data_IF_658908043787
#
_entry.id   IF_658908043787
#
_cell.length_a   1.000
_cell.length_b   1.000
_cell.length_c   1.000
_cell.angle_alpha   90.00
_cell.angle_beta   90.00
_cell.angle_gamma   90.00
#
_symmetry.space_group_name_H-M   'P 1'
#
loop_
_entity.id
_entity.type
_entity.pdbx_description
1 polymer ?
#
# COMPACT_ATOMS: atom_id res chain seq x y z
N UNK A 1 -11.38 -23.80 1.05
CA UNK A 1 -9.87 -23.14 1.06
C UNK A 1 -10.22 -22.21 -0.61
N UNK A 2 -10.56 -23.24 -1.25
CA UNK A 2 -10.03 -22.86 -2.70
C UNK A 2 -11.56 -21.45 -2.79
N UNK A 3 -11.88 -21.73 -2.46
CA UNK A 3 -13.60 -20.80 -2.90
C UNK A 3 -12.78 -19.40 -1.76
N UNK A 4 -12.82 -19.43 -0.13
CA UNK A 4 -11.89 -18.83 0.47
C UNK A 4 -11.12 -17.96 -0.21
N UNK A 5 -9.84 -18.76 -0.62
CA UNK A 5 -8.73 -17.64 -1.64
C UNK A 5 -9.51 -17.15 -3.05
N UNK A 6 -10.28 -17.71 -3.21
CA UNK A 6 -10.88 -16.75 -4.56
C UNK A 6 -11.58 -15.10 -3.96
N UNK A 7 -12.45 -15.65 -2.92
CA UNK A 7 -12.91 -14.64 -1.92
C UNK A 7 -11.88 -13.69 -2.16
N UNK A 8 -11.24 -14.42 -1.14
CA UNK A 8 -9.88 -13.23 -0.54
C UNK A 8 -9.33 -12.19 -1.32
N UNK A 9 -8.76 -12.93 -2.03
CA UNK A 9 -8.44 -12.77 -3.67
C UNK A 9 -9.01 -11.29 -4.20
N UNK A 10 -10.29 -11.46 -4.98
CA UNK A 10 -11.76 -10.68 -5.07
C UNK A 10 -11.73 -9.72 -4.06
N UNK A 11 -11.59 -9.39 -2.60
CA UNK A 11 -11.44 -8.50 -1.92
C UNK A 11 -10.39 -7.69 -1.94
N UNK A 12 -9.12 -8.21 -2.04
CA UNK A 12 -7.63 -7.44 -1.82
C UNK A 12 -7.93 -6.52 -3.36
N UNK A 13 -8.07 -7.14 -4.39
CA UNK A 13 -8.42 -6.57 -5.86
C UNK A 13 -8.76 -5.72 -6.09
N UNK A 14 -10.52 -5.47 -5.39
CA UNK A 14 -11.02 -4.35 -5.25
C UNK A 14 -10.87 -3.49 -4.79
N UNK A 15 -10.13 -3.95 -3.63
CA UNK A 15 -9.65 -3.04 -2.39
C UNK A 15 -8.56 -1.72 -3.40
N UNK A 16 -7.69 -2.57 -3.66
CA UNK A 16 -6.32 -2.16 -4.28
C UNK A 16 -6.87 -1.39 -6.11
N UNK A 17 -7.40 -2.02 -6.87
CA UNK A 17 -8.11 -1.20 -7.85
C UNK A 17 -8.63 0.40 -7.52
N UNK A 18 -9.69 -0.11 -6.84
CA UNK A 18 -9.69 1.26 -6.20
C UNK A 18 -9.22 2.90 -5.29
N UNK A 19 -8.46 2.19 -4.56
CA UNK A 19 -7.03 2.55 -3.98
C UNK A 19 -6.79 3.54 -5.18
N UNK A 20 -6.13 3.04 -5.84
CA UNK A 20 -5.17 3.54 -7.26
C UNK A 20 -5.77 4.34 -7.97
N UNK A 21 -7.46 4.05 -8.38
CA UNK A 21 -8.02 4.62 -9.02
C UNK A 21 -8.14 6.63 -8.99
N UNK A 22 -7.74 6.74 -8.07
CA UNK A 22 -7.85 8.27 -7.81
C UNK A 22 -6.71 8.74 -8.17
N UNK A 23 -5.82 7.92 -8.75
CA UNK A 23 -4.43 8.97 -9.31
C UNK A 23 -4.33 9.67 -10.68
N UNK A 24 -5.12 8.79 -11.62
CA UNK A 24 -5.61 9.73 -12.87
C UNK A 24 -6.87 10.92 -12.48
N UNK A 25 -7.08 10.77 -11.74
CA UNK A 25 -8.60 11.74 -11.10
C UNK A 25 -8.22 13.16 -10.37
N UNK A 26 -7.21 12.84 -10.26
CA UNK A 26 -6.34 13.79 -8.71
C UNK A 26 -6.67 15.58 -9.65
N UNK A 27 -5.78 15.46 -10.88
CA UNK A 27 -5.86 16.37 -11.63
C UNK A 27 -7.11 17.44 -12.07
N UNK A 28 -7.99 16.44 -12.64
CA UNK A 28 -9.09 16.77 -12.71
C UNK A 28 -9.80 17.83 -11.33
N UNK A 29 -9.86 16.82 -10.28
CA UNK A 29 -10.99 17.61 -9.31
C UNK A 29 -9.59 18.54 -8.98
N UNK A 30 -8.38 18.64 -9.10
CA UNK A 30 -7.72 19.86 -8.73
C UNK A 30 -8.38 20.92 -9.78
N UNK A 31 -8.31 21.17 -10.83
CA UNK A 31 -8.69 21.73 -11.71
C UNK A 31 -10.26 22.58 -11.26
N UNK A 32 -11.09 21.73 -11.48
CA UNK A 32 -12.37 21.80 -11.22
C UNK A 32 -13.36 22.06 -9.91
N UNK A 33 -12.10 21.68 -8.82
CA UNK A 33 -12.44 22.29 -7.19
C UNK A 33 -11.61 23.38 -7.22
N UNK A 34 -10.22 23.85 -7.87
CA UNK A 34 -9.55 24.74 -7.19
C UNK A 34 -8.84 24.57 -6.57
N UNK A 35 -7.98 22.62 -6.26
CA UNK A 35 -7.28 22.15 -5.26
C UNK A 35 -5.82 23.15 -5.02
N UNK A 36 -5.78 24.01 -4.11
CA UNK A 36 -3.85 23.99 -4.02
C UNK A 36 -3.37 22.04 -3.90
N UNK A 37 -1.95 22.34 -3.75
CA UNK A 37 -1.32 21.35 -3.76
C UNK A 37 -1.23 20.29 -2.70
N UNK A 38 -1.70 21.27 -1.56
CA UNK A 38 -1.90 20.91 -0.18
C UNK A 38 -3.09 19.89 -0.21
N UNK A 39 -4.08 20.89 -0.62
CA UNK A 39 -5.41 20.17 -0.53
C UNK A 39 -5.81 18.96 -1.56
N UNK A 40 -4.80 18.45 -2.57
CA UNK A 40 -4.74 17.39 -3.34
C UNK A 40 -4.05 16.29 -2.59
N UNK A 41 -3.00 16.93 -1.80
CA UNK A 41 -1.84 16.13 -0.65
C UNK A 41 -3.33 15.45 0.48
N UNK A 42 -4.35 16.21 0.48
CA UNK A 42 -5.53 15.61 1.86
C UNK A 42 -6.14 14.33 0.81
N UNK A 43 -6.57 14.78 -0.08
CA UNK A 43 -7.19 14.57 -1.05
C UNK A 43 -6.98 12.69 -1.76
N UNK A 44 -5.59 12.60 -1.75
CA UNK A 44 -4.81 11.85 -1.95
C UNK A 44 -4.35 10.66 -0.82
N UNK A 45 -4.01 11.27 0.25
CA UNK A 45 -3.90 10.94 1.40
C UNK A 45 -4.65 10.57 2.91
N UNK A 46 -5.97 10.80 2.08
CA UNK A 46 -6.98 10.39 2.77
C UNK A 46 -7.30 9.24 3.28
N UNK A 47 -7.31 8.35 2.44
CA UNK A 47 -7.17 6.72 1.96
C UNK A 47 -5.95 6.11 2.93
N UNK A 48 -5.39 6.98 2.76
CA UNK A 48 -3.81 6.30 3.74
C UNK A 48 -3.92 6.26 5.18
N UNK A 49 -4.70 7.71 5.52
CA UNK A 49 -4.94 7.77 6.62
C UNK A 49 -6.14 7.16 7.40
N UNK A 50 -7.13 6.94 6.72
CA UNK A 50 -8.25 5.49 6.86
C UNK A 50 -7.81 4.78 7.24
N UNK A 51 -6.51 3.79 6.34
CA UNK A 51 -6.33 2.82 6.70
C UNK A 51 -5.35 2.73 7.67
N UNK A 52 -4.86 3.82 8.30
CA UNK A 52 -3.67 3.76 8.97
C UNK A 52 -4.48 3.61 10.62
N UNK A 53 -5.57 4.31 10.40
CA UNK A 53 -6.34 4.95 11.58
C UNK A 53 -7.15 3.40 12.09
N UNK A 54 -7.37 2.67 11.00
CA UNK A 54 -7.96 1.33 11.54
C UNK A 54 -7.02 0.12 11.45
N UNK A 55 -5.64 0.32 10.56
CA UNK A 55 -4.83 -1.06 10.52
C UNK A 55 -4.52 -1.73 12.10
N UNK A 56 -4.67 -1.53 13.33
CA UNK A 56 -4.60 -2.46 14.35
C UNK A 56 -6.19 -2.83 15.03
N UNK A 57 -6.71 -1.48 15.02
CA UNK A 57 -8.23 -1.64 15.50
C UNK A 57 -9.10 -2.81 14.65
N UNK A 58 -8.83 -2.96 13.56
CA UNK A 58 -9.40 -4.01 12.08
C UNK A 58 -8.57 -5.45 12.85
N UNK A 59 -6.99 -5.56 13.26
CA UNK A 59 -6.62 -6.97 13.90
C UNK A 59 -7.71 -6.95 15.09
N UNK A 60 -7.85 -6.28 15.96
CA UNK A 60 -8.65 -6.82 17.34
C UNK A 60 -9.93 -7.20 16.57
N UNK A 61 -10.17 -6.34 16.00
CA UNK A 61 -11.90 -6.81 15.47
C UNK A 61 -12.13 -7.79 15.12
N UNK A 62 -11.19 -8.31 14.00
CA UNK A 62 -10.91 -9.80 13.70
C UNK A 62 -10.94 -10.59 14.73
N UNK A 63 -10.10 -10.56 15.75
CA UNK A 63 -9.78 -11.31 16.55
C UNK A 63 -11.26 -11.40 17.46
N UNK A 64 -11.70 -10.50 17.83
CA UNK A 64 -13.01 -10.48 18.91
C UNK A 64 -14.16 -10.75 18.54
N UNK A 65 -14.52 -10.47 17.16
CA UNK A 65 -15.51 -10.48 16.54
C UNK A 65 -15.38 -11.71 15.40
N UNK A 66 -14.35 -12.19 15.16
CA UNK A 66 -14.13 -13.20 14.23
C UNK A 66 -14.06 -12.38 12.62
N UNK A 67 -13.10 -13.01 11.54
CA UNK A 67 -12.36 -12.49 10.73
C UNK A 67 -13.95 -12.59 9.85
N UNK A 68 -14.75 -12.99 9.37
CA UNK A 68 -15.93 -12.83 8.64
C UNK A 68 -16.54 -11.61 8.83
N UNK A 69 -16.91 -11.39 10.01
CA UNK A 69 -17.83 -10.19 10.43
C UNK A 69 -17.03 -8.63 10.38
N UNK A 70 -15.69 -9.02 10.45
CA UNK A 70 -14.81 -7.84 10.03
C UNK A 70 -14.77 -7.57 8.23
N UNK A 71 -14.50 -9.00 7.59
CA UNK A 71 -14.51 -8.98 6.25
C UNK A 71 -15.85 -7.96 5.61
N UNK A 72 -16.91 -8.49 6.58
CA UNK A 72 -18.01 -8.11 5.92
C UNK A 72 -18.32 -6.66 6.38
N UNK A 73 -18.29 -6.30 7.23
CA UNK A 73 -18.30 -5.07 7.89
C UNK A 73 -16.96 -3.78 7.01
N UNK A 74 -16.04 -4.39 6.69
CA UNK A 74 -14.72 -3.07 5.63
C UNK A 74 -15.31 -3.04 4.43
N UNK A 75 -16.25 -4.29 4.05
CA UNK A 75 -16.71 -4.32 2.66
C UNK A 75 -17.99 -3.44 2.53
N UNK A 76 -18.92 -3.30 3.59
CA UNK A 76 -20.24 -2.27 3.53
C UNK A 76 -19.07 -1.11 3.57
N UNK A 77 -18.38 -0.93 4.16
CA UNK A 77 -17.44 0.61 4.48
C UNK A 77 -17.27 1.08 3.52
N UNK A 78 -16.17 -0.41 2.83
CA UNK A 78 -15.54 0.34 1.35
C UNK A 78 -16.30 0.39 0.22
N UNK A 79 -17.62 -0.06 0.34
CA UNK A 79 -18.84 0.27 -1.00
C UNK A 79 -19.25 1.76 -0.53
N UNK A 80 -20.00 1.40 0.18
CA UNK A 80 -20.31 2.61 0.75
C UNK A 80 -19.84 4.23 0.60
N UNK A 81 -18.68 3.95 1.00
CA UNK A 81 -18.04 4.83 0.85
C UNK A 81 -17.15 5.60 -0.14
N UNK A 82 -17.61 3.99 -1.00
CA UNK A 82 -17.08 4.47 -2.79
C UNK A 82 -18.67 5.35 -3.34
N UNK A 83 -19.55 4.66 -2.98
CA UNK A 83 -20.52 5.18 -3.52
C UNK A 83 -20.52 6.81 -3.21
N UNK A 84 -20.53 7.19 -2.16
CA UNK A 84 -20.60 8.50 -1.41
C UNK A 84 -19.12 9.44 -2.24
N UNK A 85 -18.03 8.77 -2.78
CA UNK A 85 -17.19 9.21 -3.44
C UNK A 85 -17.39 9.69 -4.59
N UNK A 86 -18.41 8.44 -5.41
CA UNK A 86 -18.95 8.98 -7.18
C UNK A 86 -19.34 9.84 -6.99
N UNK A 87 -20.60 10.34 -5.81
CA UNK A 87 -21.21 11.44 -6.44
C UNK A 87 -20.73 13.02 -5.44
N UNK A 88 -19.92 12.66 -5.09
CA UNK A 88 -19.45 13.87 -3.95
C UNK A 88 -18.87 14.96 -4.96
N UNK A 89 -19.35 15.99 -4.65
CA UNK A 89 -19.23 17.42 -5.53
C UNK A 89 -18.57 18.62 -4.55
N UNK A 90 -18.03 17.66 -4.04
CA UNK A 90 -17.18 19.31 -2.98
C UNK A 90 -16.07 18.29 -1.82
N UNK A 91 -14.64 18.90 -1.83
CA UNK A 91 -13.72 18.40 -1.07
C UNK A 91 -14.08 17.79 0.18
N UNK A 92 -14.59 18.40 1.16
CA UNK A 92 -14.79 17.41 2.41
C UNK A 92 -15.56 16.21 2.33
N UNK A 93 -16.39 16.28 1.85
CA UNK A 93 -17.04 14.84 1.36
C UNK A 93 -16.21 13.96 0.61
N UNK A 94 -15.29 14.68 -0.37
CA UNK A 94 -14.04 13.13 -0.92
C UNK A 94 -13.50 13.07 -0.04
N UNK A 95 -12.61 13.63 0.91
CA UNK A 95 -11.88 13.97 1.58
C UNK A 95 -12.43 12.58 2.72
N UNK A 96 -13.92 12.62 3.32
CA UNK A 96 -13.94 12.22 4.29
C UNK A 96 -14.66 10.35 3.36
N UNK A 97 -14.95 10.35 2.41
CA UNK A 97 -15.05 9.09 1.53
C UNK A 97 -14.18 8.43 1.79
N UNK A 98 -12.96 9.12 0.91
CA UNK A 98 -11.50 8.93 1.03
C UNK A 98 -11.31 7.87 2.47
N UNK A 99 -11.20 8.77 3.50
CA UNK A 99 -10.79 8.10 4.54
C UNK A 99 -11.76 7.54 5.07
N UNK A 100 -13.07 6.75 4.53
CA UNK A 100 -13.71 5.64 5.05
C UNK A 100 -13.45 4.40 4.47
N UNK A 101 -13.67 4.90 2.48
CA UNK A 101 -12.73 3.77 1.93
C UNK A 101 -11.16 2.90 2.58
N UNK A 102 -11.00 4.00 3.02
CA UNK A 102 -9.74 3.30 3.30
C UNK A 102 -9.44 2.58 5.27
N UNK A 103 -10.37 3.28 5.91
CA UNK A 103 -10.50 2.56 7.19
C UNK A 103 -11.35 0.83 6.89
N UNK A 104 -12.61 1.19 5.89
CA UNK A 104 -13.34 -0.32 5.18
C UNK A 104 -12.26 -1.29 4.66
N UNK A 105 -11.06 -0.22 3.84
CA UNK A 105 -10.05 -1.21 3.10
C UNK A 105 -9.29 -2.16 4.21
N UNK A 106 -9.02 -1.33 5.29
CA UNK A 106 -7.82 -2.58 6.39
C UNK A 106 -8.43 -3.59 7.19
N UNK A 107 -10.14 -3.11 7.65
CA UNK A 107 -10.92 -4.32 8.16
C UNK A 107 -11.22 -5.43 7.17
N UNK A 108 -11.19 -5.30 5.65
CA UNK A 108 -11.31 -6.03 4.94
C UNK A 108 -10.15 -6.72 4.70
N UNK A 109 -9.12 -6.19 4.28
CA UNK A 109 -7.46 -6.75 4.74
C UNK A 109 -7.29 -7.80 5.55
N UNK A 110 -7.71 -7.13 7.21
CA UNK A 110 -7.38 -8.12 8.32
C UNK A 110 -8.01 -9.11 7.89
N UNK A 111 -9.44 -9.04 8.17
CA UNK A 111 -10.51 -10.04 7.84
C UNK A 111 -10.34 -11.26 6.97
N UNK A 112 -9.56 -10.42 5.73
CA UNK A 112 -9.47 -11.59 4.56
C UNK A 112 -7.94 -12.02 5.13
N UNK A 113 -7.32 -11.66 5.55
CA UNK A 113 -5.81 -12.47 5.58
C UNK A 113 -5.55 -13.35 7.40
N UNK A 114 -6.33 -13.02 8.39
CA UNK A 114 -6.76 -13.39 9.64
C UNK A 114 -8.01 -14.95 9.06
N UNK A 115 -8.89 -14.42 8.43
CA UNK A 115 -9.55 -15.89 7.70
C UNK A 115 -8.68 -17.06 7.04
N UNK A 116 -7.97 -16.61 6.34
CA UNK A 116 -6.97 -17.63 5.11
C UNK A 116 -6.01 -18.17 6.37
N UNK A 117 -5.39 -17.09 6.92
CA UNK A 117 -4.25 -17.62 7.73
C UNK A 117 -4.84 -19.58 8.66
N UNK A 118 -6.43 -19.01 9.20
CA UNK A 118 -7.01 -19.64 10.12
C UNK A 118 -7.37 -21.21 9.57
N UNK A 119 -7.75 -20.84 8.34
CA UNK A 119 -8.06 -22.12 7.47
C UNK A 119 -6.95 -22.24 7.08
N UNK A 120 -5.87 -21.94 6.59
CA UNK A 120 -4.55 -22.53 5.71
C UNK A 120 -4.13 -24.04 6.49
N UNK A 121 -3.22 -24.84 6.20
CA UNK A 121 -2.53 -25.79 6.63
C UNK A 121 -0.92 -24.91 7.06
N UNK A 122 -0.51 -25.06 7.70
CA UNK A 122 1.17 -24.29 8.25
C UNK A 122 2.23 -24.65 7.10
N UNK A 123 2.09 -25.82 6.67
CA UNK A 123 3.11 -25.93 5.24
C UNK A 123 2.70 -24.89 4.20
N UNK A 124 1.46 -24.05 3.59
CA UNK A 124 0.75 -23.76 3.00
C UNK A 124 0.46 -22.32 2.92
N UNK A 125 0.34 -21.82 3.93
CA UNK A 125 0.04 -20.53 4.94
C UNK A 125 1.09 -19.46 4.11
N UNK A 126 2.24 -19.18 3.40
CA UNK A 126 2.99 -18.74 2.82
C UNK A 126 2.42 -18.29 1.19
N UNK A 127 2.21 -19.59 0.70
CA UNK A 127 1.61 -19.52 -0.82
C UNK A 127 0.24 -18.73 -0.11
N UNK A 128 -0.11 -19.00 -0.06
CA UNK A 128 -1.97 -18.34 -0.01
C UNK A 128 -1.72 -17.05 0.53
N UNK A 129 -0.75 -16.45 1.25
CA UNK A 129 -0.59 -14.82 1.40
C UNK A 129 0.03 -14.88 0.26
N UNK A 130 0.68 -15.13 -0.52
CA UNK A 130 1.58 -15.04 -1.69
C UNK A 130 0.43 -14.65 -2.95
N UNK A 131 -0.27 -15.78 -2.26
CA UNK A 131 -1.27 -15.47 -3.98
C UNK A 131 -2.20 -14.03 -3.95
N UNK A 132 -2.50 -14.06 -2.91
CA UNK A 132 -3.33 -12.43 -2.82
C UNK A 132 -2.20 -11.58 -2.66
N UNK A 133 -1.34 -11.78 -2.46
CA UNK A 133 -0.29 -10.05 -2.55
C UNK A 133 -0.37 -9.79 -3.81
N UNK A 134 0.06 -11.45 -4.66
CA UNK A 134 0.24 -11.54 -6.21
C UNK A 134 -1.48 -10.61 -6.75
N UNK A 135 -2.22 -10.96 -6.47
CA UNK A 135 -3.66 -10.29 -6.90
C UNK A 135 -3.60 -8.86 -6.70
N UNK A 136 -3.02 -8.56 -5.69
CA UNK A 136 -3.12 -6.65 -5.42
C UNK A 136 -2.33 -6.05 -6.08
N UNK A 137 -0.91 -6.61 -6.69
CA UNK A 137 -0.39 -5.86 -7.53
C UNK A 137 -1.30 -5.80 -8.92
N UNK A 138 -2.08 -7.17 -9.18
CA UNK A 138 -2.94 -6.72 -10.35
C UNK A 138 -3.48 -5.39 -10.04
N UNK A 139 -4.42 -5.54 -9.03
CA UNK A 139 -5.10 -3.89 -8.94
C UNK A 139 -4.76 -2.87 -8.69
N UNK A 140 -2.60 -2.83 -8.23
CA UNK A 140 -2.05 -1.31 -8.28
C UNK A 140 -1.77 -1.21 -10.32
N UNK A 141 -2.08 -2.34 -10.99
CA UNK A 141 -1.47 -2.25 -12.23
C UNK A 141 -3.11 -1.90 -13.11
N UNK A 142 -4.44 -2.10 -12.43
CA UNK A 142 -5.61 -1.93 -13.62
C UNK A 142 -6.40 -0.57 -13.03
N UNK A 143 -6.00 -0.60 -11.76
CA UNK A 143 -6.61 0.79 -10.85
C UNK A 143 -6.36 2.16 -11.88
N UNK A 144 -5.45 2.67 -12.40
CA UNK A 144 -5.13 3.71 -13.32
C UNK A 144 -5.98 3.92 -14.03
N UNK A 145 -6.04 2.36 -14.97
CA UNK A 145 -6.46 2.55 -16.18
C UNK A 145 -8.14 2.25 -15.87
N UNK A 146 -8.97 2.65 -14.70
CA UNK A 146 -10.11 2.66 -14.42
C UNK A 146 -10.35 4.07 -13.98
N UNK A 147 -9.64 4.45 -13.18
CA UNK A 147 -9.73 5.93 -12.69
C UNK A 147 -9.77 7.06 -13.88
N UNK A 148 -8.60 6.74 -15.10
CA UNK A 148 -8.67 7.13 -16.14
C UNK A 148 -10.48 7.21 -17.09
N UNK A 149 -10.80 5.67 -16.80
CA UNK A 149 -12.19 5.49 -17.09
C UNK A 149 -13.09 6.35 -16.83
N UNK A 150 -12.95 6.21 -15.58
CA UNK A 150 -13.80 7.00 -14.65
C UNK A 150 -13.78 8.82 -14.73
N UNK A 151 -12.96 9.14 -15.47
CA UNK A 151 -12.85 10.76 -15.91
C UNK A 151 -13.48 10.70 -17.19
N UNK A 152 -13.23 9.72 -18.13
CA UNK A 152 -14.20 9.78 -19.59
C UNK A 152 -15.46 9.66 -19.51
N UNK A 153 -16.12 8.49 -18.50
CA UNK A 153 -17.40 8.23 -18.79
C UNK A 153 -18.46 8.97 -17.17
N UNK A 154 -18.09 9.64 -16.28
CA UNK A 154 -18.35 9.96 -14.37
C UNK A 154 -17.20 9.14 -13.85
N UNK A 155 -17.45 9.62 -12.63
CA UNK A 155 -16.92 8.72 -11.28
C UNK A 155 -18.55 8.29 -10.87
N UNK A 156 -19.34 8.49 -10.71
CA UNK A 156 -20.75 8.40 -10.49
C UNK A 156 -20.91 6.59 -11.08
N UNK A 157 -20.67 6.14 -12.12
CA UNK A 157 -21.12 4.80 -12.55
C UNK A 157 -20.17 3.39 -12.04
N UNK A 158 -18.75 4.74 -12.34
CA UNK A 158 -17.67 3.48 -11.70
C UNK A 158 -17.81 3.44 -10.59
N UNK A 159 -17.75 4.76 -9.62
CA UNK A 159 -17.40 4.21 -8.21
C UNK A 159 -18.85 2.87 -7.42
N UNK A 160 -20.10 3.96 -8.13
CA UNK A 160 -21.53 2.34 -7.80
C UNK A 160 -21.04 1.33 -8.06
N UNK A 161 -20.29 0.91 -9.12
CA UNK A 161 -19.73 -0.57 -9.11
C UNK A 161 -19.17 -1.02 -8.24
N UNK A 162 -18.17 -0.73 -7.31
CA UNK A 162 -17.55 -0.69 -5.96
C UNK A 162 -18.91 -1.42 -5.07
N UNK A 163 -20.03 -0.75 -4.24
CA UNK A 163 -21.22 -1.08 -3.63
C UNK A 163 -21.53 -2.63 -3.93
N UNK A 164 -22.18 -2.63 -5.05
CA UNK A 164 -22.47 -3.92 -5.66
C UNK A 164 -21.45 -5.21 -5.58
N UNK A 165 -20.27 -4.70 -6.22
CA UNK A 165 -19.60 -5.71 -5.72
C UNK A 165 -18.92 -5.88 -4.41
N UNK A 166 -18.90 -4.93 -3.67
CA UNK A 166 -18.39 -5.19 -2.23
C UNK A 166 -19.86 -5.72 -1.32
N UNK A 167 -21.01 -5.43 -1.93
CA UNK A 167 -21.93 -6.41 -1.47
C UNK A 167 -21.87 -7.42 -1.74
N UNK A 168 -22.01 -8.15 -2.83
CA UNK A 168 -21.95 -9.31 -3.71
C UNK A 168 -20.86 -10.31 -3.00
N UNK A 169 -19.36 -9.35 -2.53
CA UNK A 169 -18.80 -10.05 -2.37
C UNK A 169 -18.99 -10.80 -0.54
N UNK A 170 -19.74 -9.90 0.20
CA UNK A 170 -20.14 -9.58 1.62
C UNK A 170 -21.07 -10.51 1.98
N UNK A 171 -22.02 -11.03 1.00
CA UNK A 171 -23.05 -12.15 0.54
C UNK A 171 -22.35 -13.23 0.83
N UNK A 172 -21.49 -13.47 -0.47
CA UNK A 172 -20.11 -14.66 -0.40
C UNK A 172 -20.19 -15.70 0.60
N UNK A 173 -18.92 -13.91 1.59
CA UNK A 173 -18.95 -14.31 2.43
C UNK A 173 -19.82 -14.80 3.65
N UNK A 174 -20.66 -14.33 4.16
CA UNK A 174 -21.82 -14.53 5.08
C UNK A 174 -22.33 -16.27 4.31
N UNK A 175 -22.28 -16.51 3.51
CA UNK A 175 -22.81 -18.25 3.34
C UNK A 175 -21.61 -18.87 3.38
N UNK A 176 -20.49 -18.71 3.83
CA UNK A 176 -19.32 -19.75 3.92
C UNK A 176 -19.37 -19.48 6.00
N UNK A 177 -18.71 -21.02 6.11
CA UNK A 177 -18.95 -21.34 7.48
C UNK A 177 -17.75 -20.28 8.32
N UNK A 178 -18.01 -19.91 9.76
CA UNK A 178 -17.96 -18.95 10.25
C UNK A 178 -16.32 -19.69 11.42
N UNK A 179 -15.30 -19.43 10.32
CA UNK A 179 -13.69 -19.65 11.64
C UNK A 179 -13.40 -18.69 12.96
N UNK A 180 -13.57 -19.67 13.86
CA UNK A 180 -13.56 -19.26 15.42
C UNK A 180 -12.14 -18.58 16.20
N UNK A 181 -11.61 -17.39 16.25
CA UNK A 181 -10.21 -17.37 17.13
C UNK A 181 -10.10 -17.79 18.59
N UNK A 182 -9.49 -18.62 18.46
CA UNK A 182 -9.58 -19.39 20.00
C UNK A 182 -8.10 -18.57 20.31
N UNK A 183 -7.81 -17.48 20.35
CA UNK A 183 -6.69 -16.91 20.88
C UNK A 183 -6.95 -15.03 20.52
N UNK A 184 -6.89 -14.53 21.84
CA UNK A 184 -6.85 -13.09 22.09
C UNK A 184 -5.26 -12.26 22.24
N UNK A 185 -5.19 -11.60 21.25
CA UNK A 185 -3.71 -10.85 21.53
C UNK A 185 -4.00 -9.91 22.41
N UNK A 186 -3.20 -10.04 23.51
CA UNK A 186 -3.08 -8.50 24.13
C UNK A 186 -2.73 -7.33 23.86
N UNK A 187 -2.87 -6.35 23.81
CA UNK A 187 -2.66 -5.06 23.12
C UNK A 187 -1.06 -4.97 23.59
N UNK A 188 -0.66 -5.23 24.78
CA UNK A 188 0.55 -5.16 25.72
C UNK A 188 1.46 -6.15 24.82
N UNK A 189 1.55 -7.22 24.24
CA UNK A 189 1.93 -7.81 23.59
C UNK A 189 2.83 -7.10 21.88
N UNK A 190 1.07 -6.99 21.38
CA UNK A 190 1.22 -5.91 20.14
C UNK A 190 2.24 -4.47 20.25
N UNK A 191 1.98 -3.83 21.29
CA UNK A 191 3.22 -3.15 21.77
C UNK A 191 4.20 -3.08 22.17
N UNK A 192 4.80 -4.15 22.53
CA UNK A 192 6.07 -4.55 22.92
C UNK A 192 6.53 -5.05 21.53
N UNK A 193 5.67 -5.91 20.81
CA UNK A 193 6.11 -5.88 19.45
C UNK A 193 7.05 -4.88 18.33
N UNK A 194 5.93 -3.84 18.51
CA UNK A 194 5.65 -3.00 17.66
C UNK A 194 7.10 -2.18 18.07
N UNK A 195 7.40 -2.07 19.87
CA UNK A 195 9.03 -1.07 20.04
C UNK A 195 10.38 -2.02 19.98
N UNK A 196 10.22 -3.72 19.80
CA UNK A 196 11.19 -3.79 19.52
C UNK A 196 12.02 -3.68 18.47
N UNK A 197 13.01 -3.47 18.71
CA UNK A 197 14.04 -2.43 17.76
C UNK A 197 14.46 -3.03 16.33
N UNK A 198 14.49 -4.74 16.00
CA UNK A 198 13.94 -5.12 14.50
C UNK A 198 12.85 -5.21 13.87
N UNK A 199 11.53 -4.70 14.81
CA UNK A 199 10.45 -4.67 14.21
C UNK A 199 10.47 -2.80 13.66
N UNK A 200 11.27 -2.38 14.39
CA UNK A 200 11.06 -0.31 14.03
C UNK A 200 11.81 -0.25 13.07
N UNK A 201 12.84 -1.20 13.09
CA UNK A 201 13.87 -1.17 11.54
C UNK A 201 12.86 -1.68 10.48
N UNK A 202 12.50 -2.52 10.51
CA UNK A 202 11.63 -3.38 9.32
C UNK A 202 10.74 -2.09 9.12
N UNK A 203 9.46 -2.11 9.88
CA UNK A 203 9.04 -0.72 10.05
C UNK A 203 9.37 0.38 9.00
N UNK A 204 10.33 0.81 9.22
CA UNK A 204 10.95 2.31 8.49
C UNK A 204 11.89 1.89 7.37
N UNK A 205 12.08 0.46 6.60
CA UNK A 205 12.16 -0.29 5.41
C UNK A 205 11.04 -0.23 4.71
N UNK A 206 10.23 -0.31 5.41
CA UNK A 206 8.45 -0.33 4.51
C UNK A 206 8.26 1.48 4.31
N UNK A 207 7.92 2.03 5.56
CA UNK A 207 7.77 3.66 5.23
C UNK A 207 8.37 3.82 4.71
N UNK A 208 10.07 4.22 4.63
CA UNK A 208 10.84 5.07 3.79
C UNK A 208 10.24 5.38 2.45
N UNK A 209 10.12 3.97 1.10
CA UNK A 209 9.82 4.12 -0.05
C UNK A 209 8.54 4.72 0.14
N UNK A 210 7.93 3.50 1.09
CA UNK A 210 5.86 4.51 1.20
C UNK A 210 6.07 5.95 1.44
N UNK A 211 6.90 6.78 1.69
CA UNK A 211 7.11 8.05 1.81
C UNK A 211 7.41 8.84 0.65
N UNK A 212 8.18 8.15 -0.04
CA UNK A 212 8.18 8.67 -1.81
C UNK A 212 6.74 8.41 -2.52
N UNK A 213 6.20 7.51 -2.65
CA UNK A 213 4.91 6.80 -2.96
C UNK A 213 4.19 7.95 -2.96
N UNK A 214 3.95 8.34 -1.11
CA UNK A 214 2.72 9.28 -0.82
C UNK A 214 3.37 10.61 -1.56
N UNK A 215 4.41 11.09 -2.22
CA UNK A 215 4.93 12.13 -2.80
C UNK A 215 4.31 12.41 -4.43
N UNK A 216 4.54 11.33 -4.86
CA UNK A 216 4.61 11.05 -6.40
C UNK A 216 3.19 10.53 -6.31
N UNK A 217 2.84 10.30 -5.77
CA UNK A 217 1.38 9.91 -6.15
C UNK A 217 -0.01 11.38 -6.02
N UNK A 218 0.80 11.91 -5.30
CA UNK A 218 0.25 14.07 -5.43
C UNK A 218 0.77 14.33 -6.18
N UNK A 219 2.01 14.73 -6.54
CA UNK A 219 3.01 15.38 -7.14
C UNK A 219 3.47 15.27 -8.96
N UNK A 220 3.31 13.68 -8.91
CA UNK A 220 3.48 13.07 -10.23
C UNK A 220 1.98 13.22 -11.10
N UNK A 221 0.68 12.90 -11.17
CA UNK A 221 -0.31 13.24 -11.65
C UNK A 221 -0.21 14.77 -11.98
N UNK A 222 -0.34 16.01 -10.83
CA UNK A 222 -0.41 17.44 -10.91
C UNK A 222 0.92 17.50 -12.20
N UNK A 223 1.91 17.06 -12.17
CA UNK A 223 2.99 17.43 -12.80
C UNK A 223 3.11 16.75 -14.50
N UNK A 224 2.30 15.99 -14.54
CA UNK A 224 2.30 15.28 -15.69
C UNK A 224 1.05 16.15 -16.32
N UNK A 225 0.18 16.45 -15.81
CA UNK A 225 -0.96 17.73 -15.96
C UNK A 225 -0.60 19.12 -16.43
N UNK A 226 0.50 19.71 -15.76
CA UNK A 226 0.95 21.12 -15.92
C UNK A 226 1.90 21.07 -17.69
N UNK A 227 2.62 19.72 -17.45
CA UNK A 227 2.91 19.39 -18.91
C UNK A 227 2.40 19.53 -19.80
N UNK A 228 0.99 19.43 -19.87
CA UNK A 228 0.09 18.88 -21.03
C UNK A 228 -0.74 17.70 -21.04
N UNK A 229 -0.42 16.77 -20.48
CA UNK A 229 -0.28 15.07 -20.10
C UNK A 229 -1.69 15.28 -19.73
N UNK A 230 -2.80 14.36 -19.54
CA UNK A 230 -4.33 14.57 -19.14
C UNK A 230 -4.14 12.55 -18.46
N UNK A 231 -5.26 12.64 -17.90
CA UNK A 231 -5.87 11.34 -16.76
C UNK A 231 -5.20 10.32 -17.85
N UNK A 232 -5.18 10.19 -19.10
CA UNK A 232 -4.73 9.06 -20.03
C UNK A 232 -3.23 8.42 -19.81
N UNK A 233 -2.87 9.65 -19.46
CA UNK A 233 -1.19 9.74 -19.78
C UNK A 233 -0.50 9.40 -17.94
N UNK A 234 -1.19 9.73 -17.15
CA UNK A 234 -0.93 9.33 -15.84
C UNK A 234 -1.69 7.77 -15.50
N UNK A 235 -2.58 7.91 -16.06
CA UNK A 235 -3.11 6.41 -16.32
C UNK A 235 -1.89 5.37 -16.78
N UNK A 236 -1.23 5.63 -18.05
CA UNK A 236 -0.46 4.78 -18.74
C UNK A 236 1.04 4.87 -18.06
N UNK A 237 1.49 5.96 -17.60
CA UNK A 237 2.69 6.32 -16.87
C UNK A 237 2.49 4.96 -15.67
N UNK A 238 1.68 5.34 -14.72
CA UNK A 238 1.56 4.09 -13.42
C UNK A 238 1.20 2.94 -13.67
N UNK A 239 0.29 2.72 -14.53
CA UNK A 239 0.31 1.22 -14.87
C UNK A 239 1.82 0.51 -16.01
N UNK A 240 2.80 1.52 -16.55
CA UNK A 240 3.72 1.05 -17.08
C UNK A 240 4.69 0.65 -15.68
N UNK A 241 4.70 1.40 -15.07
CA UNK A 241 5.42 1.34 -13.66
C UNK A 241 4.85 0.14 -12.70
N UNK A 242 3.90 -0.14 -12.63
CA UNK A 242 3.29 -1.10 -11.57
C UNK A 242 3.21 -2.77 -12.95
N UNK A 243 3.39 -2.31 -13.97
CA UNK A 243 3.47 -3.76 -15.23
C UNK A 243 5.17 -4.33 -14.39
N UNK A 244 6.11 -3.05 -14.96
CA UNK A 244 7.61 -3.66 -14.95
C UNK A 244 7.66 -4.18 -13.49
N UNK A 245 7.06 -3.38 -12.40
CA UNK A 245 7.63 -4.09 -11.17
C UNK A 245 6.87 -5.59 -10.94
N UNK A 246 5.77 -5.72 -11.22
CA UNK A 246 5.30 -7.15 -11.41
C UNK A 246 5.82 -7.97 -11.80
N UNK A 247 6.46 -7.60 -13.13
CA UNK A 247 7.55 -8.60 -14.24
C UNK A 247 8.25 -8.71 -13.50
N UNK A 248 8.72 -7.75 -12.50
CA UNK A 248 10.50 -7.85 -12.05
C UNK A 248 10.31 -8.74 -10.54
N UNK A 249 9.06 -8.35 -9.95
CA UNK A 249 8.63 -9.01 -8.65
C UNK A 249 9.59 -10.34 -8.45
N UNK A 250 9.03 -11.46 -9.51
CA UNK A 250 9.85 -12.85 -8.84
C UNK A 250 11.24 -12.57 -9.07
N UNK A 251 11.81 -12.02 -9.59
CA UNK A 251 13.24 -12.04 -9.95
C UNK A 251 13.87 -11.34 -8.48
N UNK A 252 13.50 -10.05 -8.61
CA UNK A 252 13.31 -9.04 -7.13
C UNK A 252 13.59 -10.16 -6.04
N UNK A 253 12.83 -11.18 -5.59
CA UNK A 253 12.71 -11.85 -4.60
C UNK A 253 13.62 -12.83 -4.93
N UNK A 254 13.63 -13.66 -5.66
CA UNK A 254 14.95 -14.61 -5.97
C UNK A 254 16.60 -14.02 -5.81
N UNK A 255 16.87 -12.74 -6.04
CA UNK A 255 18.00 -11.98 -5.77
C UNK A 255 17.96 -11.64 -4.42
N UNK A 256 16.73 -11.17 -3.82
CA UNK A 256 17.04 -11.07 -2.22
C UNK A 256 16.97 -12.05 -1.24
N UNK A 257 16.56 -13.15 -1.84
CA UNK A 257 16.96 -14.46 -1.21
C UNK A 257 18.67 -15.08 -1.42
N UNK A 258 19.18 -14.69 -2.40
CA UNK A 258 20.62 -15.73 -2.61
C UNK A 258 21.44 -14.46 -2.48
N UNK A 259 21.15 -12.98 -2.38
CA UNK A 259 22.09 -11.93 -2.09
C UNK A 259 22.05 -11.10 -1.00
N UNK A 260 21.59 -11.96 -0.28
CA UNK A 260 20.52 -11.30 1.29
C UNK A 260 20.01 -9.72 1.07
N UNK A 261 18.60 -9.56 1.92
CA UNK A 261 17.79 -8.85 1.75
C UNK A 261 17.78 -7.27 1.52
N UNK A 262 18.83 -6.88 2.27
CA UNK A 262 19.27 -5.53 2.08
C UNK A 262 20.47 -5.34 0.89
N UNK A 263 20.88 -5.88 0.02
CA UNK A 263 21.43 -5.64 -1.07
C UNK A 263 20.43 -5.05 -2.40
N UNK A 264 19.29 -5.69 -2.46
CA UNK A 264 18.48 -5.24 -3.30
C UNK A 264 17.55 -3.92 -3.12
N UNK A 265 17.57 -4.19 -1.61
CA UNK A 265 16.75 -3.16 -0.77
C UNK A 265 18.01 -1.75 -1.13
N UNK A 266 18.88 -1.55 -1.08
CA UNK A 266 20.00 -0.18 -0.93
C UNK A 266 20.26 0.18 -2.33
N UNK A 267 20.18 -1.11 -3.66
CA UNK A 267 19.78 -0.86 -4.38
C UNK A 267 18.84 0.13 -5.32
N UNK A 268 17.38 -0.33 -4.63
CA UNK A 268 15.95 0.17 -4.92
C UNK A 268 16.16 1.69 -4.31
N UNK A 269 16.79 1.90 -2.99
CA UNK A 269 16.74 3.18 -2.83
C UNK A 269 17.76 4.22 -3.79
N UNK A 270 18.60 3.86 -3.70
CA UNK A 270 19.59 5.01 -4.53
C UNK A 270 18.76 4.65 -6.11
N UNK A 271 17.96 3.93 -6.76
CA UNK A 271 17.15 3.86 -7.71
C UNK A 271 16.12 5.03 -7.60
N UNK A 272 15.18 4.82 -6.28
CA UNK A 272 13.98 5.85 -5.90
C UNK A 272 14.55 7.47 -5.54
N UNK A 273 15.70 7.71 -5.37
CA UNK A 273 16.50 8.26 -4.81
C UNK A 273 16.67 9.65 -6.42
N UNK A 274 18.04 8.89 -7.15
CA UNK A 274 18.49 9.50 -7.90
C UNK A 274 16.75 9.92 -8.80
N UNK A 275 15.81 9.20 -9.58
CA UNK A 275 14.62 9.09 -10.30
C UNK A 275 13.81 10.38 -9.59
N UNK A 276 13.43 10.41 -8.38
CA UNK A 276 13.29 11.67 -7.06
C UNK A 276 13.60 12.84 -7.24
N UNK A 277 14.71 13.12 -7.46
CA UNK A 277 15.83 14.47 -7.58
C UNK A 277 15.47 14.84 -9.41
N UNK A 278 15.53 13.78 -10.20
CA UNK A 278 14.69 14.34 -11.55
C UNK A 278 13.59 14.32 -11.94
N UNK A 279 13.01 13.86 -11.00
CA UNK A 279 11.08 14.41 -11.31
C UNK A 279 10.70 15.69 -11.65
N UNK A 280 11.00 16.27 -10.21
CA UNK A 280 10.86 17.76 -10.49
C UNK A 280 11.77 18.54 -11.46
N UNK A 281 12.69 18.29 -11.84
CA UNK A 281 13.37 18.66 -12.60
C UNK A 281 13.06 18.22 -14.64
N UNK A 282 11.99 17.48 -14.73
CA UNK A 282 11.62 17.22 -15.70
C UNK A 282 10.94 18.77 -16.71
N UNK A 283 11.29 19.18 -17.36
CA UNK A 283 10.48 19.89 -18.47
C UNK A 283 9.98 19.62 -20.08
N UNK A 284 10.17 17.77 -20.07
CA UNK A 284 9.60 17.02 -20.62
C UNK A 284 8.51 16.06 -20.00
N UNK A 285 7.45 15.45 -20.58
CA UNK A 285 6.67 14.22 -20.28
C UNK A 285 7.54 13.47 -20.18
N UNK A 286 8.41 12.89 -21.39
CA UNK A 286 9.40 11.47 -21.28
C UNK A 286 10.21 11.72 -19.95
N UNK A 287 11.23 12.45 -20.22
CA UNK A 287 11.65 12.33 -18.50
C UNK A 287 11.22 12.16 -17.20
N UNK A 288 9.95 12.89 -17.36
CA UNK A 288 8.84 12.80 -16.36
C UNK A 288 8.68 11.19 -16.17
N UNK A 289 8.03 10.28 -17.50
CA UNK A 289 7.06 9.47 -17.49
C UNK A 289 8.20 8.23 -16.74
N UNK A 290 10.03 8.29 -17.52
CA UNK A 290 11.12 7.80 -16.84
C UNK A 290 11.09 7.57 -15.67
N UNK A 291 11.27 8.61 -14.99
CA UNK A 291 11.08 9.04 -13.80
C UNK A 291 10.50 8.40 -12.84
N UNK A 292 8.83 8.30 -13.31
CA UNK A 292 8.24 7.90 -12.30
C UNK A 292 8.29 5.91 -12.61
N UNK A 293 8.38 5.37 -13.62
CA UNK A 293 8.62 4.23 -13.74
C UNK A 293 10.20 3.30 -13.31
N UNK A 294 10.82 4.51 -13.32
CA UNK A 294 12.07 4.51 -12.20
C UNK A 294 11.89 4.13 -10.85
N UNK A 295 11.11 4.99 -10.64
CA UNK A 295 10.50 5.06 -9.20
C UNK A 295 9.88 3.65 -8.57
N UNK A 296 8.96 3.20 -9.35
CA UNK A 296 8.22 2.10 -9.62
C UNK A 296 9.33 0.62 -9.47
N UNK A 297 10.47 0.80 -9.80
CA UNK A 297 11.30 -0.05 -10.35
C UNK A 297 12.05 -0.43 -8.91
N UNK A 298 12.68 0.83 -8.78
CA UNK A 298 13.18 1.22 -7.43
C UNK A 298 12.15 0.27 -6.48
N UNK A 299 10.84 1.15 -6.32
CA UNK A 299 10.13 0.64 -5.20
C UNK A 299 10.15 -0.78 -5.02
N UNK A 300 10.20 -1.91 -5.99
CA UNK A 300 9.42 -2.92 -6.31
C UNK A 300 10.90 -4.05 -5.61
N UNK A 301 12.66 -3.00 -5.71
CA UNK A 301 13.48 -3.54 -4.81
C UNK A 301 13.67 -3.26 -3.27
N UNK A 302 12.83 -2.25 -3.28
CA UNK A 302 12.96 -1.81 -1.47
C UNK A 302 11.54 -2.72 -1.05
N UNK A 303 10.34 -2.51 -1.42
CA UNK A 303 9.30 -3.08 -0.89
C UNK A 303 9.14 -4.65 -0.33
N UNK A 304 9.78 -5.50 -1.84
CA UNK A 304 9.60 -6.96 -1.69
C UNK A 304 10.64 -7.37 -0.52
N UNK A 305 11.97 -7.34 -0.15
CA UNK A 305 12.25 -7.44 1.08
C UNK A 305 12.41 -6.67 1.81
N UNK A 306 12.01 -5.79 1.98
CA UNK A 306 11.74 -4.81 3.22
C UNK A 306 10.41 -5.29 3.92
N UNK A 307 9.30 -6.15 3.11
CA UNK A 307 7.45 -6.42 3.58
C UNK A 307 8.43 -8.10 4.39
N UNK A 308 8.98 -8.69 3.52
CA UNK A 308 9.75 -10.05 4.21
C UNK A 308 10.55 -9.86 5.35
N UNK A 309 11.32 -8.79 5.28
CA UNK A 309 12.38 -8.50 6.65
C UNK A 309 11.19 -8.34 8.29
N UNK A 310 9.98 -7.21 7.49
CA UNK A 310 9.16 -7.13 8.74
C UNK A 310 8.30 -8.13 9.62
N UNK A 311 7.39 -9.14 8.29
CA UNK A 311 7.26 -10.22 8.34
C UNK A 311 7.70 -10.90 8.98
N UNK A 312 8.90 -11.62 9.06
CA UNK A 312 10.38 -11.87 9.87
C UNK A 312 10.66 -11.57 11.38
N UNK A 313 10.52 -10.16 11.43
CA UNK A 313 10.89 -9.28 12.39
C UNK A 313 9.56 -9.85 13.79
N UNK A 314 8.54 -9.65 12.91
CA UNK A 314 7.12 -9.59 14.03
C UNK A 314 6.95 -11.11 14.30
N UNK A 315 7.36 -12.00 13.36
CA UNK A 315 6.95 -13.50 13.64
C UNK A 315 7.80 -14.10 14.40
N UNK A 316 9.14 -13.31 14.67
CA UNK A 316 10.20 -13.65 15.75
C UNK A 316 10.05 -13.38 17.14
N UNK A 317 8.88 -12.31 17.19
CA UNK A 317 8.52 -11.86 18.99
C UNK A 317 7.28 -12.65 18.83
N UNK A 318 6.73 -13.65 18.32
CA UNK A 318 5.39 -14.53 18.72
C UNK A 318 4.35 -13.95 18.16
N UNK A 319 4.35 -12.58 17.52
CA UNK A 319 3.34 -12.28 17.05
C UNK A 319 2.50 -12.73 15.76
N UNK A 320 1.17 -13.15 16.27
CA UNK A 320 -0.13 -13.98 15.11
C UNK A 320 -0.04 -13.39 13.71
N UNK A 321 0.54 -13.83 12.67
CA UNK A 321 0.18 -13.23 11.53
C UNK A 321 -1.10 -11.93 10.98
N UNK A 322 -1.65 -12.19 11.47
CA UNK A 322 -3.16 -11.40 11.67
C UNK A 322 -2.24 -9.95 11.96
N UNK A 323 -1.79 -9.54 13.05
CA UNK A 323 -1.49 -9.18 13.58
C UNK A 323 -0.18 -8.37 13.15
N UNK A 324 0.53 -9.33 12.19
CA UNK A 324 1.98 -8.80 11.10
C UNK A 324 1.85 -8.06 10.00
N UNK A 325 0.20 -8.39 9.58
CA UNK A 325 -0.45 -8.05 8.49
C UNK A 325 -0.93 -6.39 8.44
N UNK A 326 -1.15 -6.34 9.70
CA UNK A 326 -2.02 -5.12 10.27
C UNK A 326 -0.56 -3.83 10.30
N UNK A 327 0.38 -4.71 10.85
CA UNK A 327 1.98 -3.76 11.14
C UNK A 327 2.44 -3.12 9.85
N UNK A 328 2.24 -4.21 8.80
CA UNK A 328 2.61 -3.86 7.76
C UNK A 328 1.75 -2.74 7.00
N UNK A 329 0.31 -3.03 6.86
CA UNK A 329 -0.39 -1.71 6.73
C UNK A 329 -0.07 -0.12 7.93
N UNK A 330 -0.20 -0.30 8.51
CA UNK A 330 0.10 0.68 9.19
C UNK A 330 1.41 1.35 8.96
N UNK A 331 3.15 0.53 8.43
CA UNK A 331 4.03 0.93 8.16
C UNK A 331 3.97 1.47 6.74
N UNK A 332 3.10 0.71 5.79
CA UNK A 332 2.95 1.50 4.43
C UNK A 332 2.18 2.87 4.81
N UNK A 333 1.08 2.63 5.26
CA UNK A 333 0.00 3.84 5.48
C UNK A 333 0.46 5.27 6.10
N UNK A 334 1.42 4.53 7.27
CA UNK A 334 2.42 5.79 7.50
C UNK A 334 3.04 6.90 6.77
N UNK A 335 3.79 5.83 5.64
CA UNK A 335 4.51 6.62 4.53
C UNK A 335 3.58 7.30 3.73
N UNK A 336 2.71 6.73 3.44
CA UNK A 336 1.73 7.34 2.47
C UNK A 336 1.13 8.54 2.43
N UNK A 337 0.53 8.38 3.76
CA UNK A 337 -0.09 9.52 5.11
C UNK A 337 0.51 10.82 5.28
N UNK A 338 2.10 10.51 5.73
CA UNK A 338 3.36 11.82 5.82
C UNK A 338 3.56 12.22 4.26
N UNK A 339 4.04 11.31 3.48
CA UNK A 339 4.12 11.47 2.45
C UNK A 339 3.29 12.47 1.21
N UNK A 340 2.01 11.70 1.01
CA UNK A 340 0.77 12.75 0.41
C UNK A 340 0.70 13.94 0.96
N UNK A 341 -0.13 14.05 2.43
CA UNK A 341 -0.09 15.43 3.33
C UNK A 341 1.14 16.13 3.25
N UNK A 342 1.68 15.81 4.00
CA UNK A 342 3.43 16.33 4.28
C UNK A 342 3.75 16.99 2.71
N UNK A 343 3.90 16.24 1.92
CA UNK A 343 4.53 16.19 0.15
C UNK A 343 3.76 17.46 -0.22
N UNK A 344 2.43 17.52 -0.16
CA UNK A 344 1.53 18.31 -0.95
C UNK A 344 1.34 19.70 -0.06
N UNK A 345 1.53 19.44 0.90
CA UNK A 345 1.33 20.91 1.72
C UNK A 345 3.11 22.14 1.81
N UNK A 346 3.98 20.95 1.38
CA UNK A 346 5.48 21.71 1.18
C UNK A 346 5.36 22.00 0.02
N UNK A 347 4.96 21.35 -0.67
CA UNK A 347 4.92 21.71 -2.33
C UNK A 347 4.58 23.16 -2.66
N UNK A 348 3.24 22.98 -2.01
CA UNK A 348 2.31 24.34 -1.83
C UNK A 348 2.87 25.65 -1.52
N UNK A 349 4.16 25.38 -0.59
CA UNK A 349 4.78 26.12 0.30
C UNK A 349 6.05 26.68 -0.09
N UNK A 350 6.76 25.85 -1.45
CA UNK A 350 8.15 25.97 -1.32
C UNK A 350 7.94 25.75 -3.06
N UNK A 351 7.81 24.80 -3.74
CA UNK A 351 7.17 24.33 -4.86
C UNK A 351 7.69 22.67 -4.80
N UNK A 352 7.67 21.90 -5.66
CA UNK A 352 7.90 20.56 -6.03
C UNK A 352 9.15 19.86 -5.70
N UNK A 353 10.37 21.00 -5.89
CA UNK A 353 11.55 20.48 -5.67
C UNK A 353 11.51 19.75 -4.17
N UNK A 354 11.67 20.09 -3.52
CA UNK A 354 11.75 20.09 -2.07
C UNK A 354 10.98 19.38 -1.44
N UNK A 355 10.15 18.79 -1.31
CA UNK A 355 9.67 17.06 -0.91
C UNK A 355 10.34 16.27 -1.76
N UNK A 356 10.17 16.20 -2.90
CA UNK A 356 10.89 15.07 -3.73
C UNK A 356 12.95 15.17 -3.21
N UNK A 357 13.58 16.22 -2.78
CA UNK A 357 14.69 16.22 -2.03
C UNK A 357 14.84 15.29 -0.96
N UNK A 358 13.85 16.31 -0.27
CA UNK A 358 13.86 15.54 1.59
C UNK A 358 13.35 13.59 1.75
N UNK A 359 12.57 13.47 0.76
CA UNK A 359 12.41 11.95 0.64
C UNK A 359 13.81 11.26 -0.12
N UNK A 360 14.48 11.78 -1.38
CA UNK A 360 15.64 11.13 -1.63
C UNK A 360 16.56 11.19 -0.79
N UNK A 361 16.69 12.27 0.30
CA UNK A 361 17.68 12.47 1.06
C UNK A 361 17.40 10.96 2.00
N UNK A 362 16.21 10.92 2.79
CA UNK A 362 15.59 9.99 3.59
C UNK A 362 16.04 8.71 3.08
N UNK A 363 15.79 8.27 1.88
CA UNK A 363 16.07 6.99 0.90
C UNK A 363 17.27 6.83 0.97
N UNK A 364 18.17 8.08 0.42
CA UNK A 364 20.14 7.21 0.40
C UNK A 364 20.42 7.18 1.87
N UNK A 365 20.05 7.73 2.96
CA UNK A 365 20.89 7.82 4.04
C UNK A 365 20.31 5.89 4.55
N UNK A 366 19.17 5.99 4.23
CA UNK A 366 18.37 4.54 4.60
C UNK A 366 18.66 3.44 4.22
N UNK A 367 19.02 3.86 2.85
CA UNK A 367 20.10 2.69 1.66
C UNK A 367 21.42 2.78 2.20
N UNK A 368 21.77 3.65 2.04
CA UNK A 368 23.64 3.49 3.13
C UNK A 368 23.63 3.31 4.19
N UNK A 369 22.88 3.20 4.94
CA UNK A 369 22.46 2.56 6.51
C UNK A 369 22.30 0.76 6.09
N UNK A 370 21.73 0.51 5.27
CA UNK A 370 21.54 -1.10 4.80
C UNK A 370 22.58 -1.43 4.25
N UNK A 371 23.21 -1.13 3.10
CA UNK A 371 24.37 -1.07 2.71
C UNK A 371 26.00 -1.38 3.48
N UNK A 372 25.84 -0.44 4.77
CA UNK A 372 26.89 -1.16 5.56
C UNK A 372 26.33 -1.85 6.36
N UNK A 373 25.37 -2.32 6.64
CA UNK A 373 24.78 -3.36 7.43
C UNK A 373 24.74 -4.75 6.99
N UNK A 374 24.66 -5.08 5.59
CA UNK A 374 24.42 -6.54 4.68
C UNK A 374 25.72 -7.24 4.99
N UNK A 375 26.54 -7.04 5.69
CA UNK A 375 27.96 -7.76 5.86
C UNK A 375 27.73 -8.41 7.33
N UNK A 376 26.47 -7.84 8.16
CA UNK A 376 26.46 -8.59 9.63
C UNK A 376 25.68 -9.84 9.18
N UNK A 377 26.10 -11.15 10.23
CA UNK A 377 25.74 -12.33 9.63
C UNK A 377 24.20 -12.21 9.69
N UNK A 378 23.42 -13.35 9.43
CA UNK A 378 21.89 -12.97 9.75
C UNK A 378 21.73 -13.96 11.05
N UNK A 379 21.46 -13.12 12.04
CA UNK A 379 20.25 -13.76 13.28
C UNK A 379 20.06 -15.47 12.83
N UNK A 380 19.33 -15.57 12.10
CA UNK A 380 18.61 -16.47 11.86
C UNK A 380 20.19 -17.94 11.55
N UNK A 381 20.75 -17.62 10.77
CA UNK A 381 22.10 -18.67 10.40
C UNK A 381 22.70 -19.30 11.88
N UNK A 382 22.89 -18.78 12.88
CA UNK A 382 23.09 -19.71 13.81
C UNK A 382 22.12 -20.80 14.27
N UNK A 383 23.18 -21.77 14.23
CA UNK A 383 22.86 -23.55 14.24
C UNK A 383 22.49 -23.91 15.70
N UNK A 384 20.72 -24.33 16.06
CA UNK A 384 20.23 -24.08 17.23
C UNK A 384 21.36 -25.58 17.51
N UNK A 385 22.40 -25.22 18.40
CA UNK A 385 23.02 -26.32 18.97
C UNK A 385 22.37 -26.91 20.11
N UNK A 386 21.91 -27.94 19.51
CA UNK A 386 21.14 -29.56 20.08
C UNK A 386 21.79 -29.36 21.52
N UNK A 387 21.98 -28.96 22.65
CA UNK A 387 23.20 -29.82 23.92
C UNK A 387 21.77 -31.33 24.02
N UNK A 388 22.78 -32.29 23.52
CA UNK A 388 21.68 -33.07 24.00
C UNK A 388 21.82 -33.59 25.53
#
# INVERSE_FOLDING_TARGET
MRRLLLLGSAVVFIDVVFFTAITPLLPGYADDLGLSKAAAGVLSGAYAAGTLAMSLPAGFLATRFGPRRTLVAGLLVLGSASLVFGFANHLLLLDAARFAQGAGGAMAWSGTLSWLIIESPDDRRGTVIGSVLGVAVAGELLGPSLGALAQAIGTEPVFSTVLVLTVALALVALRMPESTTGQSARVADVWATMTSGPVVRATWYVTAPSLLFGVLSVLGPLRIDELGGGAALVALAFTIGAAIETVLSPVIGRVSDRSGRLRPFAAGALVCSVAAILLPLAGALPLLITSIVAISVGAGLCFTPALTMLSDSAEATGLHQGLSAGLTNMAWASGQVVGGLGGGALAGATGDTLPFLIVSAALLLTGAAAWRRRSEPNPQSVPVTVTN
#
